data_IF_259540455825
#
_entry.id   IF_259540455825
#
_cell.length_a   1.000
_cell.length_b   1.000
_cell.length_c   1.000
_cell.angle_alpha   90.00
_cell.angle_beta   90.00
_cell.angle_gamma   90.00
#
_symmetry.space_group_name_H-M   'P 1'
#
loop_
_entity.id
_entity.type
_entity.pdbx_description
1 polymer ?
#
# COMPACT_ATOMS: atom_id res chain seq x y z
N UNK A 1 9.31 33.51 -22.69
CA UNK A 1 8.96 32.22 -21.91
C UNK A 1 9.55 31.85 -20.71
N UNK A 2 9.08 31.77 -19.58
CA UNK A 2 9.81 31.92 -18.36
C UNK A 2 10.59 30.11 -18.38
N UNK A 3 10.83 29.47 -18.21
CA UNK A 3 11.94 28.55 -17.54
C UNK A 3 10.97 28.25 -16.47
N UNK A 4 10.41 26.83 -16.48
CA UNK A 4 10.19 26.25 -15.17
C UNK A 4 10.62 25.98 -14.46
N UNK A 5 11.06 25.83 -13.28
CA UNK A 5 11.89 26.15 -12.56
C UNK A 5 12.26 24.21 -12.29
N UNK A 6 13.29 23.89 -12.14
CA UNK A 6 13.84 22.53 -12.24
C UNK A 6 13.71 21.93 -10.99
N UNK A 7 13.73 22.89 -10.07
CA UNK A 7 13.20 22.50 -8.77
C UNK A 7 12.36 21.67 -8.10
N UNK A 8 12.53 20.59 -7.47
CA UNK A 8 11.58 20.19 -7.00
C UNK A 8 11.27 20.07 -5.85
N UNK A 9 9.64 20.07 -5.54
CA UNK A 9 9.97 20.25 -4.11
C UNK A 9 9.74 18.90 -3.77
N UNK A 10 10.77 19.00 -1.87
CA UNK A 10 10.99 17.84 -1.56
C UNK A 10 9.97 17.86 -0.30
N UNK A 11 9.42 15.97 -0.12
CA UNK A 11 7.78 15.66 0.75
C UNK A 11 8.51 14.49 1.23
N UNK A 12 8.78 14.71 2.94
CA UNK A 12 8.95 13.47 3.67
C UNK A 12 7.57 13.06 4.15
N UNK A 13 7.18 11.87 4.05
CA UNK A 13 6.17 10.94 4.41
C UNK A 13 6.12 10.09 5.67
N UNK A 14 5.64 10.05 6.46
CA UNK A 14 5.56 9.87 7.88
C UNK A 14 4.52 8.94 7.92
N UNK A 15 4.33 7.13 7.65
CA UNK A 15 2.98 6.42 7.87
C UNK A 15 3.18 4.82 7.72
N UNK A 16 2.16 4.52 7.82
CA UNK A 16 1.84 2.65 7.35
C UNK A 16 1.98 3.10 6.13
N UNK A 17 2.18 1.50 5.54
CA UNK A 17 2.03 0.59 4.52
C UNK A 17 1.72 -0.80 4.29
N UNK A 18 0.64 -0.95 3.73
CA UNK A 18 0.34 -2.56 4.08
C UNK A 18 0.02 -3.33 2.58
N UNK A 19 -0.40 -3.94 2.64
CA UNK A 19 -0.58 -4.79 1.19
C UNK A 19 -2.00 -5.29 1.31
N UNK A 20 -2.88 -4.64 0.17
CA UNK A 20 -4.32 -4.46 0.41
C UNK A 20 -4.15 -5.90 -0.44
N UNK A 21 -5.13 -7.21 -0.07
CA UNK A 21 -5.74 -8.42 -0.76
C UNK A 21 -6.76 -8.42 -1.02
N UNK A 22 -7.35 -8.03 -2.51
CA UNK A 22 -8.82 -7.95 -2.66
C UNK A 22 -9.43 -9.04 -3.32
N UNK A 23 -10.95 -9.04 -2.87
CA UNK A 23 -11.59 -10.00 -3.36
C UNK A 23 -12.68 -9.27 -4.14
N UNK A 24 -13.25 -9.57 -5.29
CA UNK A 24 -14.33 -8.90 -5.98
C UNK A 24 -15.51 -10.15 -5.88
N UNK A 25 -16.72 -9.89 -5.15
CA UNK A 25 -17.44 -10.84 -5.52
C UNK A 25 -18.98 -10.78 -5.65
N UNK A 26 -19.70 -11.46 -6.07
CA UNK A 26 -21.13 -11.15 -5.98
C UNK A 26 -21.84 -10.20 -4.59
N UNK A 27 -21.59 -10.99 -3.78
CA UNK A 27 -21.70 -10.43 -2.70
C UNK A 27 -21.04 -10.73 -0.95
N UNK A 28 -20.89 -10.09 -0.04
CA UNK A 28 -20.38 -10.55 0.95
C UNK A 28 -20.71 -12.27 1.57
N UNK A 29 -19.66 -13.08 1.66
CA UNK A 29 -20.58 -14.02 2.53
C UNK A 29 -21.49 -13.60 3.81
N UNK A 30 -21.63 -14.73 4.42
CA UNK A 30 -22.24 -14.51 5.89
C UNK A 30 -21.67 -15.21 6.53
N UNK A 31 -21.35 -15.20 8.39
CA UNK A 31 -20.41 -16.14 8.98
C UNK A 31 -20.68 -17.59 8.83
N UNK A 32 -19.78 -18.28 8.68
CA UNK A 32 -19.79 -19.31 8.13
C UNK A 32 -20.17 -20.09 6.69
N UNK A 33 -20.71 -18.85 6.03
CA UNK A 33 -20.67 -19.67 4.63
C UNK A 33 -19.11 -19.49 3.57
N UNK A 34 -19.24 -20.28 2.64
CA UNK A 34 -18.19 -20.49 1.83
C UNK A 34 -18.73 -20.11 -0.11
N UNK A 35 -18.07 -18.89 -0.09
CA UNK A 35 -18.75 -18.26 -1.48
C UNK A 35 -18.00 -19.02 -2.51
N UNK A 36 -18.07 -19.35 -3.92
CA UNK A 36 -17.14 -19.67 -4.66
C UNK A 36 -17.09 -18.72 -5.94
N UNK A 37 -16.28 -18.05 -6.54
CA UNK A 37 -16.22 -17.02 -7.32
C UNK A 37 -15.18 -15.84 -7.12
N UNK A 38 -15.37 -14.70 -7.91
CA UNK A 38 -14.45 -14.10 -8.10
C UNK A 38 -13.52 -13.47 -8.04
N UNK A 39 -13.10 -12.31 -8.21
CA UNK A 39 -11.64 -11.84 -8.92
C UNK A 39 -10.89 -11.49 -7.79
N UNK A 40 -9.54 -12.07 -7.55
CA UNK A 40 -8.13 -11.63 -6.60
C UNK A 40 -7.07 -10.45 -7.67
N UNK A 41 -6.77 -9.48 -6.09
CA UNK A 41 -6.24 -9.09 -7.12
C UNK A 41 -5.16 -7.66 -5.45
N UNK A 42 -3.83 -7.30 -5.89
CA UNK A 42 -3.18 -7.50 -4.76
C UNK A 42 -3.01 -5.86 -5.51
N UNK A 43 -3.14 -4.69 -4.32
CA UNK A 43 -2.55 -3.55 -4.26
C UNK A 43 -1.72 -2.57 -3.10
N UNK A 44 -0.64 -2.34 -3.51
CA UNK A 44 -0.05 -1.36 -2.57
C UNK A 44 -0.88 -0.39 -1.72
N UNK A 45 -0.96 -0.28 -0.33
CA UNK A 45 -2.19 -0.07 0.79
C UNK A 45 -1.24 1.13 1.78
N UNK A 46 -2.39 2.04 3.03
CA UNK A 46 -1.90 2.23 3.72
C UNK A 46 -1.68 3.43 3.31
N UNK A 47 -2.56 4.63 4.76
CA UNK A 47 -2.46 5.82 4.15
C UNK A 47 -0.56 6.88 3.41
N UNK A 48 -0.14 6.09 4.75
CA UNK A 48 1.33 6.65 4.46
C UNK A 48 1.82 6.28 2.76
N UNK A 49 1.97 5.00 2.49
CA UNK A 49 2.13 4.49 1.13
C UNK A 49 1.21 5.07 -0.21
N UNK A 50 -0.33 5.44 0.01
CA UNK A 50 -0.73 6.10 -1.03
C UNK A 50 -0.19 7.88 -1.11
N UNK A 51 -0.09 8.12 0.21
CA UNK A 51 0.28 9.78 -0.33
C UNK A 51 1.99 9.81 -0.53
N UNK A 52 2.72 9.17 -0.09
CA UNK A 52 4.34 8.71 -0.68
C UNK A 52 4.01 8.72 -2.57
N UNK A 53 3.31 7.84 -2.75
CA UNK A 53 3.24 7.33 -4.28
C UNK A 53 2.66 8.40 -4.73
N UNK A 54 1.45 9.37 -4.87
CA UNK A 54 0.61 10.05 -5.03
C UNK A 54 1.59 11.59 -4.86
N UNK A 55 2.24 11.62 -4.23
CA UNK A 55 3.51 12.76 -4.02
C UNK A 55 4.35 12.95 -5.18
N UNK A 56 5.39 11.50 -5.48
CA UNK A 56 6.51 11.15 -6.39
C UNK A 56 6.01 11.06 -7.95
N UNK A 57 4.62 10.53 -7.96
CA UNK A 57 3.76 10.69 -9.38
C UNK A 57 3.61 12.21 -9.69
N UNK A 58 3.77 12.95 -8.91
CA UNK A 58 3.18 14.55 -9.21
C UNK A 58 4.72 15.44 -9.26
N UNK A 59 5.62 14.46 -9.60
CA UNK A 59 6.68 15.18 -9.67
C UNK A 59 7.53 15.39 -8.61
N UNK A 60 7.20 15.25 -7.48
CA UNK A 60 7.80 15.66 -5.96
C UNK A 60 9.24 14.66 -5.42
N UNK A 61 10.48 14.95 -5.02
CA UNK A 61 11.25 13.95 -4.24
C UNK A 61 10.98 13.73 -3.00
N UNK A 62 10.34 12.71 -2.96
CA UNK A 62 9.97 11.64 -1.88
C UNK A 62 10.80 10.84 -0.71
N UNK A 63 10.65 11.38 0.14
CA UNK A 63 11.06 9.95 0.95
C UNK A 63 9.91 9.51 2.14
N UNK A 64 9.94 8.51 2.48
CA UNK A 64 9.04 7.67 2.67
C UNK A 64 9.54 7.22 4.09
N UNK A 65 8.96 7.52 5.17
CA UNK A 65 9.40 6.74 6.48
C UNK A 65 8.40 5.65 7.21
N UNK A 66 8.53 4.69 6.96
CA UNK A 66 8.09 3.43 7.28
C UNK A 66 8.75 2.31 7.87
N UNK A 67 7.55 1.42 8.01
CA UNK A 67 8.40 -0.01 8.33
C UNK A 67 7.49 -1.54 7.64
N UNK A 68 8.19 -1.72 7.73
CA UNK A 68 7.43 -3.89 7.06
C UNK A 68 8.22 -4.86 7.72
N UNK A 69 7.58 -5.97 7.51
CA UNK A 69 8.12 -7.12 7.76
C UNK A 69 9.08 -7.42 6.94
N UNK A 70 10.18 -8.63 7.76
CA UNK A 70 11.06 -9.26 6.89
C UNK A 70 10.73 -10.28 6.35
N UNK A 71 9.82 -10.11 5.00
CA UNK A 71 8.76 -11.04 4.55
C UNK A 71 8.05 -10.21 2.50
N UNK A 72 8.23 -11.36 1.91
CA UNK A 72 7.77 -11.07 0.88
C UNK A 72 6.94 -10.06 0.47
N UNK A 73 5.87 -10.09 1.18
CA UNK A 73 4.67 -8.80 1.15
C UNK A 73 5.76 -7.36 1.41
N UNK A 74 7.04 -7.14 2.09
CA UNK A 74 7.71 -6.50 2.80
C UNK A 74 8.95 -5.73 1.45
N UNK A 75 9.34 -6.76 0.92
CA UNK A 75 10.28 -7.02 -0.16
C UNK A 75 9.51 -6.46 -1.53
N UNK A 76 7.84 -6.85 -1.56
CA UNK A 76 7.64 -6.50 -2.67
C UNK A 76 6.85 -4.83 -2.86
N UNK A 77 6.93 -4.74 -1.82
CA UNK A 77 6.40 -3.32 -1.19
C UNK A 77 7.63 -1.87 -1.68
N UNK A 78 8.99 -2.33 -1.17
CA UNK A 78 10.20 -1.84 -1.53
C UNK A 78 10.31 -1.63 -2.75
N UNK A 79 9.99 -2.42 -3.64
CA UNK A 79 9.99 -2.89 -5.31
C UNK A 79 9.24 -1.83 -5.37
N UNK A 80 7.79 -1.53 -5.24
CA UNK A 80 7.08 -0.40 -5.94
C UNK A 80 7.34 0.67 -5.04
N UNK A 81 8.15 0.83 -4.21
CA UNK A 81 8.39 2.41 -4.06
C UNK A 81 9.27 2.95 -4.92
N UNK A 82 10.38 1.91 -5.17
CA UNK A 82 11.85 2.58 -5.62
C UNK A 82 11.17 2.72 -7.37
N UNK A 83 10.65 1.75 -7.56
CA UNK A 83 9.27 1.87 -9.18
C UNK A 83 9.23 3.29 -9.40
N UNK A 84 8.76 3.80 -8.26
CA UNK A 84 7.63 5.07 -7.85
C UNK A 84 8.98 6.10 -7.82
N UNK A 85 10.27 5.77 -7.69
CA UNK A 85 11.67 6.64 -7.43
C UNK A 85 11.20 7.06 -6.02
N UNK A 86 10.78 6.44 -5.02
CA UNK A 86 11.03 6.88 -3.96
C UNK A 86 11.81 6.71 -3.09
N UNK A 87 12.32 7.65 -2.24
CA UNK A 87 13.64 6.89 -1.41
C UNK A 87 13.79 6.38 -0.17
N UNK A 88 13.43 5.01 -0.14
CA UNK A 88 13.55 3.76 0.82
C UNK A 88 14.42 3.58 1.68
N UNK A 89 15.24 4.54 1.73
CA UNK A 89 16.30 4.64 3.38
C UNK A 89 16.01 4.61 4.09
N UNK A 90 14.91 4.83 4.66
CA UNK A 90 14.39 4.96 5.90
C UNK A 90 13.06 4.21 6.07
N UNK A 91 12.98 3.08 5.22
CA UNK A 91 12.04 2.40 5.69
C UNK A 91 12.73 1.26 6.10
N UNK A 92 12.35 1.20 7.27
CA UNK A 92 12.54 0.21 8.65
C UNK A 92 12.38 -1.25 8.22
N UNK A 93 12.78 -2.73 8.27
CA UNK A 93 12.60 -3.80 8.56
C UNK A 93 12.73 -4.39 10.14
N UNK A 94 11.50 -5.04 10.11
CA UNK A 94 11.21 -6.04 11.36
C UNK A 94 11.32 -7.01 11.27
N UNK A 95 11.66 -7.53 12.51
CA UNK A 95 12.49 -9.39 12.21
C UNK A 95 11.47 -10.19 12.68
N UNK A 96 10.56 -9.68 14.20
CA UNK A 96 9.84 -9.77 14.37
C UNK A 96 8.21 -10.11 14.06
N UNK A 97 7.76 -9.13 13.08
CA UNK A 97 6.73 -8.96 13.12
C UNK A 97 6.81 -8.57 11.40
N UNK A 98 5.41 -9.30 11.04
CA UNK A 98 5.02 -9.40 9.44
C UNK A 98 4.92 -8.14 9.16
N UNK A 99 4.75 -7.91 7.75
CA UNK A 99 4.07 -7.01 6.71
C UNK A 99 3.15 -6.55 7.30
N UNK A 100 2.19 -5.21 7.17
CA UNK A 100 0.58 -5.04 7.50
C UNK A 100 -0.02 -5.96 6.42
N UNK A 101 -1.30 -6.11 6.52
CA UNK A 101 -1.95 -6.40 5.28
C UNK A 101 -3.49 -5.87 5.42
N UNK A 102 -4.05 -5.43 4.25
CA UNK A 102 -5.13 -5.65 4.56
C UNK A 102 -6.00 -6.77 3.75
N UNK A 103 -7.13 -7.39 4.45
CA UNK A 103 -8.34 -8.53 3.68
C UNK A 103 -9.29 -7.74 3.20
N UNK A 104 -9.42 -7.55 1.77
CA UNK A 104 -10.62 -6.82 1.49
C UNK A 104 -11.35 -7.65 0.74
N UNK A 105 -13.07 -7.78 1.11
CA UNK A 105 -13.91 -8.06 0.29
C UNK A 105 -14.92 -6.97 -0.09
N UNK A 106 -15.49 -7.45 -1.20
CA UNK A 106 -16.29 -5.55 -2.14
C UNK A 106 -17.26 -6.91 -2.41
N UNK A 107 -18.38 -6.47 -2.86
CA UNK A 107 -19.79 -7.13 -3.37
C UNK A 107 -19.74 -6.54 -4.89
N UNK A 108 -20.67 -6.65 -5.58
CA UNK A 108 -21.17 -6.31 -6.53
C UNK A 108 -21.96 -4.82 -6.67
N UNK A 109 -22.35 -3.98 -5.52
CA UNK A 109 -22.30 -2.74 -5.21
C UNK A 109 -21.62 -1.88 -4.92
N UNK A 110 -20.41 -2.29 -4.81
CA UNK A 110 -19.18 -1.38 -3.79
C UNK A 110 -18.93 -1.38 -2.82
N UNK A 111 -20.08 -2.16 -1.84
CA UNK A 111 -19.78 -2.44 -0.58
C UNK A 111 -18.94 -3.09 0.15
N UNK A 112 -18.03 -2.79 1.03
CA UNK A 112 -16.62 -3.70 1.69
C UNK A 112 -16.90 -4.17 2.71
N UNK A 113 -15.98 -5.18 3.03
CA UNK A 113 -15.40 -5.65 4.49
C UNK A 113 -14.32 -5.77 4.40
N UNK A 114 -13.15 -5.06 5.37
CA UNK A 114 -11.91 -5.07 5.50
C UNK A 114 -11.93 -5.47 7.15
N UNK A 115 -10.67 -6.16 6.95
CA UNK A 115 -10.10 -6.51 8.30
C UNK A 115 -8.88 -6.51 8.16
N UNK A 116 -7.67 -5.07 8.87
CA UNK A 116 -6.59 -4.85 8.66
C UNK A 116 -5.74 -5.60 10.09
N UNK A 117 -4.56 -6.46 9.12
CA UNK A 117 -3.65 -6.96 10.60
C UNK A 117 -2.62 -5.64 10.20
N UNK A 118 -2.50 -5.21 11.07
CA UNK A 118 -1.50 -3.87 11.15
C UNK A 118 0.41 -4.72 10.99
N UNK A 119 0.14 -5.39 11.65
CA UNK A 119 2.21 -5.90 11.37
C UNK A 119 3.14 -5.16 11.97
N UNK A 120 4.46 -4.77 11.17
CA UNK A 120 4.99 -4.03 11.67
C UNK A 120 4.81 -2.62 10.81
#
# INVERSE_FOLDING_TARGET
METISSHRPKIVVIGSCNTDMVVKANRLPVPGETILGGTFYMNPGGKGANQAIAAARLGSEVTFISKIGYDLFGLQALEIYRSEKINTEFIFTDQKSPSGVALISVDSFGENSIIVAPGA
#
